data_IF_094803675729
#
_entry.id   IF_094803675729
#
_cell.length_a   1.000
_cell.length_b   1.000
_cell.length_c   1.000
_cell.angle_alpha   90.00
_cell.angle_beta   90.00
_cell.angle_gamma   90.00
#
_symmetry.space_group_name_H-M   'P 1'
#
loop_
_entity.id
_entity.type
_entity.pdbx_description
1 polymer ?
#
# COMPACT_ATOMS: atom_id res chain seq x y z
N UNK A 1 -1.67 20.33 -14.70
CA UNK A 1 -2.26 18.91 -13.62
C UNK A 1 -1.13 18.23 -14.75
N UNK A 2 -0.50 17.06 -13.51
CA UNK A 2 0.12 16.35 -14.20
C UNK A 2 0.08 14.80 -14.83
N UNK A 3 -1.75 14.47 -14.77
CA UNK A 3 -1.99 13.05 -15.80
C UNK A 3 -2.16 12.19 -14.51
N UNK A 4 -1.12 11.79 -13.58
CA UNK A 4 -0.94 10.38 -12.76
C UNK A 4 -1.74 10.18 -11.79
N UNK A 5 -2.30 8.71 -12.20
CA UNK A 5 -2.93 8.25 -11.16
C UNK A 5 -2.06 6.97 -10.50
N UNK A 6 -2.92 7.03 -8.94
CA UNK A 6 -2.02 5.88 -7.98
C UNK A 6 -2.78 5.02 -8.57
N UNK A 7 -1.98 3.97 -8.18
CA UNK A 7 -2.12 2.20 -8.24
C UNK A 7 -1.99 1.74 -7.46
N UNK A 8 -0.68 1.06 -7.05
CA UNK A 8 -0.66 0.39 -6.04
C UNK A 8 0.26 1.44 -4.90
N UNK A 9 0.11 1.15 -3.77
CA UNK A 9 0.59 1.26 -2.47
C UNK A 9 1.47 -0.30 -1.70
N UNK A 10 2.50 -0.30 -1.96
CA UNK A 10 3.01 -1.70 -1.44
C UNK A 10 3.75 -1.44 0.22
N UNK A 11 3.38 -2.18 0.66
CA UNK A 11 3.82 -2.87 1.95
C UNK A 11 5.07 -3.25 2.01
N UNK A 12 5.96 -2.50 2.61
CA UNK A 12 7.62 -3.22 2.86
C UNK A 12 7.51 -4.46 2.35
N UNK A 13 8.34 -4.68 1.17
CA UNK A 13 8.66 -5.96 1.27
C UNK A 13 9.77 -6.22 2.49
N UNK A 14 9.60 -7.84 2.81
CA UNK A 14 10.64 -8.56 3.64
C UNK A 14 12.34 -8.62 3.76
N UNK A 15 12.57 -7.75 3.20
CA UNK A 15 14.32 -7.23 2.56
C UNK A 15 15.10 -7.03 3.89
N UNK A 16 16.62 -7.42 4.00
CA UNK A 16 17.47 -7.63 4.60
C UNK A 16 17.91 -6.29 4.75
N UNK A 17 17.80 -5.69 6.25
CA UNK A 17 17.92 -4.23 6.28
C UNK A 17 16.78 -3.74 6.33
N UNK A 18 16.11 -3.73 6.12
CA UNK A 18 15.07 -2.41 5.32
C UNK A 18 13.76 -2.83 6.26
N UNK A 19 13.65 -3.74 7.68
CA UNK A 19 12.81 -3.71 9.06
C UNK A 19 12.38 -2.50 9.27
N UNK A 20 13.24 -1.45 9.89
CA UNK A 20 12.71 -0.21 10.65
C UNK A 20 11.78 0.67 9.72
N UNK A 21 11.78 0.14 8.02
CA UNK A 21 10.84 0.79 7.26
C UNK A 21 9.22 0.47 7.66
N UNK A 22 9.19 -0.68 7.81
CA UNK A 22 7.89 -1.75 7.74
C UNK A 22 7.24 -1.34 9.03
N UNK A 23 6.13 -1.12 8.41
CA UNK A 23 4.81 -0.70 9.46
C UNK A 23 3.76 -1.62 9.63
N UNK A 24 3.35 -1.49 10.65
CA UNK A 24 1.89 -2.68 10.73
C UNK A 24 0.82 -2.48 9.90
N UNK A 25 0.16 -3.17 10.07
CA UNK A 25 -1.15 -3.76 9.27
C UNK A 25 -2.52 -2.63 9.70
N UNK A 26 -2.67 -2.54 11.29
CA UNK A 26 -3.10 -1.59 11.98
C UNK A 26 -3.08 -0.06 11.57
N UNK A 27 -1.46 0.60 11.35
CA UNK A 27 -1.31 1.63 10.76
C UNK A 27 -1.52 1.47 9.19
N UNK A 28 -1.08 1.03 8.33
CA UNK A 28 -1.50 0.43 7.46
C UNK A 28 -3.31 0.79 6.60
N UNK A 29 -4.12 0.21 7.48
CA UNK A 29 -5.33 0.00 7.67
C UNK A 29 -5.72 1.63 7.79
N UNK A 30 -5.66 2.01 9.00
CA UNK A 30 -5.68 3.68 9.47
C UNK A 30 -5.21 4.93 8.49
N UNK A 31 -4.25 4.55 7.40
CA UNK A 31 -3.58 5.33 6.60
C UNK A 31 -4.57 5.14 5.33
N UNK A 32 -5.33 4.13 4.96
CA UNK A 32 -6.55 3.76 4.00
C UNK A 32 -7.57 4.76 4.26
N UNK A 33 -7.99 4.83 5.59
CA UNK A 33 -9.28 5.24 6.12
C UNK A 33 -8.85 6.63 6.05
N UNK A 34 -7.49 7.00 6.72
CA UNK A 34 -7.42 8.83 6.10
C UNK A 34 -7.57 8.93 4.62
N UNK A 35 -6.89 7.96 3.80
CA UNK A 35 -7.08 8.87 2.35
C UNK A 35 -8.41 8.64 1.73
N UNK A 36 -9.43 7.35 2.20
CA UNK A 36 -10.64 7.75 1.81
C UNK A 36 -11.39 8.70 2.44
N UNK A 37 -10.85 9.36 3.40
CA UNK A 37 -11.84 10.61 3.97
C UNK A 37 -11.40 11.89 2.98
N UNK A 38 -10.39 11.94 2.11
CA UNK A 38 -9.82 13.30 1.84
C UNK A 38 -9.28 13.09 0.09
N UNK A 39 -9.91 11.46 -0.08
CA UNK A 39 -9.65 11.76 -1.69
C UNK A 39 -11.25 11.20 -2.75
N UNK A 40 -11.18 11.42 -3.49
CA UNK A 40 -12.24 10.38 -4.50
C UNK A 40 -11.65 8.83 -4.08
N UNK A 41 -12.63 7.77 -4.52
CA UNK A 41 -12.22 6.55 -4.15
C UNK A 41 -11.53 6.35 -5.13
N UNK A 42 -11.32 6.56 -6.46
CA UNK A 42 -10.58 6.33 -7.47
C UNK A 42 -9.30 6.86 -7.32
N UNK A 43 -8.81 7.80 -6.68
CA UNK A 43 -7.42 8.37 -6.45
C UNK A 43 -7.18 7.86 -5.20
N UNK A 44 -7.85 6.92 -4.25
CA UNK A 44 -7.49 5.88 -3.51
C UNK A 44 -6.33 5.03 -3.69
N UNK A 45 -5.06 4.45 -3.88
CA UNK A 45 -4.54 3.42 -4.33
C UNK A 45 -4.79 2.23 -3.81
N UNK A 46 -4.74 1.05 -4.40
CA UNK A 46 -4.58 -0.15 -4.08
C UNK A 46 -3.19 -0.69 -2.81
N UNK A 47 -3.75 -0.86 -1.67
CA UNK A 47 -2.63 -1.17 -1.06
C UNK A 47 -2.78 -3.14 -0.75
N UNK A 48 -0.95 -3.18 -1.30
CA UNK A 48 -0.73 -4.47 -1.76
C UNK A 48 0.78 -4.83 -0.54
N UNK A 49 1.01 -6.17 -0.70
CA UNK A 49 1.59 -7.07 -0.34
C UNK A 49 2.65 -8.32 -1.31
N UNK A 50 4.06 -8.18 -1.24
CA UNK A 50 4.23 -9.61 -2.25
C UNK A 50 4.51 -10.04 -0.94
N UNK A 51 4.28 -11.58 -1.48
CA UNK A 51 3.77 -12.71 -1.40
C UNK A 51 5.18 -13.47 -1.95
N UNK A 52 5.97 -14.29 -1.20
CA UNK A 52 7.41 -15.26 -1.86
C UNK A 52 6.23 -16.66 -2.51
N UNK A 53 6.42 -16.22 -3.58
CA UNK A 53 5.73 -18.09 -4.41
C UNK A 53 4.24 -17.37 -5.15
N UNK A 54 3.88 -15.97 -4.60
CA UNK A 54 2.68 -15.75 -5.05
C UNK A 54 2.94 -15.39 -6.66
N UNK A 55 1.72 -15.53 -7.57
CA UNK A 55 2.01 -15.13 -9.05
C UNK A 55 1.66 -13.67 -9.18
N UNK A 56 1.08 -12.99 -8.05
CA UNK A 56 0.44 -11.82 -8.63
C UNK A 56 0.43 -10.94 -6.80
N UNK A 57 0.36 -9.51 -7.14
CA UNK A 57 0.25 -8.95 -5.96
C UNK A 57 -0.76 -8.78 -5.15
N UNK A 58 -0.95 -9.06 -3.76
CA UNK A 58 -2.15 -9.67 -2.79
C UNK A 58 -2.43 -8.46 -2.58
N UNK A 59 -3.87 -8.08 -2.37
CA UNK A 59 -4.77 -7.24 -1.52
C UNK A 59 -4.42 -7.44 -0.25
N UNK A 60 -4.36 -6.24 0.64
CA UNK A 60 -4.37 -5.78 2.22
C UNK A 60 -5.64 -5.30 2.70
#
# INVERSE_FOLDING_TARGET
QTGVLPYYLHQLDAVQGAAHFSISEKRLKQLQTELLERLPGYLVPKFVREEIGAGSKQLL
#
